data_IF_917913937960
#
_entry.id   IF_917913937960
#
_cell.length_a   1.000
_cell.length_b   1.000
_cell.length_c   1.000
_cell.angle_alpha   90.00
_cell.angle_beta   90.00
_cell.angle_gamma   90.00
#
_symmetry.space_group_name_H-M   'P 1'
#
loop_
_entity.id
_entity.type
_entity.pdbx_description
1 polymer ?
#
# COMPACT_ATOMS: atom_id res chain seq x y z
N UNK A 1 8.30 -12.86 14.24
CA UNK A 1 7.47 -13.43 13.00
C UNK A 1 6.84 -11.66 12.49
N UNK A 2 6.79 -11.62 11.07
CA UNK A 2 6.24 -10.06 10.60
C UNK A 2 4.68 -10.66 10.15
N UNK A 3 3.95 -9.91 10.32
CA UNK A 3 2.37 -10.01 9.52
C UNK A 3 2.47 -9.00 8.58
N UNK A 4 1.91 -9.65 7.45
CA UNK A 4 1.96 -8.46 6.00
C UNK A 4 0.50 -8.59 5.48
N UNK A 5 -0.07 -7.94 5.00
CA UNK A 5 -0.96 -7.80 3.89
C UNK A 5 -0.85 -7.77 2.75
N UNK A 6 -1.36 -8.29 1.66
CA UNK A 6 -1.72 -8.25 0.02
C UNK A 6 -2.64 -7.37 -0.33
N UNK A 7 -2.34 -6.20 -1.03
CA UNK A 7 -3.53 -4.69 -1.54
C UNK A 7 -4.31 -5.95 -2.48
N UNK A 8 -4.05 -7.21 -2.89
CA UNK A 8 -4.61 -8.18 -3.90
C UNK A 8 -6.19 -8.35 -2.77
N UNK A 9 -6.29 -8.43 -1.36
CA UNK A 9 -7.19 -8.47 -0.18
C UNK A 9 -8.55 -7.03 -0.25
N UNK A 10 -7.54 -6.12 -1.00
CA UNK A 10 -8.48 -5.08 -1.39
C UNK A 10 -9.20 -4.77 -2.27
N UNK A 11 -8.63 -5.89 -3.23
CA UNK A 11 -8.56 -5.33 -4.86
C UNK A 11 -10.45 -4.45 -5.49
N UNK A 12 -11.17 -5.08 -4.66
CA UNK A 12 -12.74 -4.32 -5.04
C UNK A 12 -13.01 -2.81 -4.87
N UNK A 13 -12.29 -2.59 -3.79
CA UNK A 13 -12.09 -1.14 -3.01
C UNK A 13 -11.21 -0.29 -4.34
N UNK A 14 -9.69 -0.86 -4.54
CA UNK A 14 -9.14 -0.46 -5.30
C UNK A 14 -9.26 -0.35 -6.98
N UNK A 15 -9.88 -1.76 -7.08
CA UNK A 15 -10.64 -1.68 -8.69
C UNK A 15 -11.40 -0.60 -8.81
N UNK A 16 -12.74 0.10 -7.81
CA UNK A 16 -13.67 1.14 -8.24
C UNK A 16 -13.17 2.40 -7.69
N UNK A 17 -12.13 2.64 -7.09
CA UNK A 17 -11.24 3.75 -7.41
C UNK A 17 -11.61 4.49 -5.16
N UNK A 18 -12.87 3.34 -4.79
CA UNK A 18 -12.79 4.15 -3.74
C UNK A 18 -12.11 4.27 -2.75
N UNK A 19 -10.99 3.06 -2.67
CA UNK A 19 -9.91 3.25 -2.28
C UNK A 19 -8.24 3.27 -2.69
N UNK A 20 -7.30 4.13 -2.48
CA UNK A 20 -6.05 4.49 -3.52
C UNK A 20 -5.14 3.83 -2.22
N UNK A 21 -4.11 3.59 -3.20
CA UNK A 21 -2.86 2.31 -2.73
C UNK A 21 -2.57 2.94 -1.29
N UNK A 22 -2.47 4.55 -0.87
CA UNK A 22 -2.02 5.05 0.35
C UNK A 22 -3.17 5.12 1.18
N UNK A 23 -4.34 4.84 0.51
CA UNK A 23 -5.71 4.65 1.38
C UNK A 23 -4.86 3.02 2.27
N UNK A 24 -4.80 2.44 1.14
CA UNK A 24 -4.43 1.06 1.73
C UNK A 24 -3.34 0.58 3.04
N UNK A 25 -2.48 1.56 2.53
CA UNK A 25 -1.05 1.76 3.29
C UNK A 25 -1.36 2.25 4.53
N UNK A 26 -2.03 2.81 4.39
CA UNK A 26 -2.95 3.70 6.08
C UNK A 26 -3.34 2.96 7.15
N UNK A 27 -4.36 1.98 6.19
CA UNK A 27 -5.09 0.91 6.79
C UNK A 27 -4.53 -0.06 7.47
N UNK A 28 -3.14 -0.48 6.48
CA UNK A 28 -2.36 -1.73 6.90
C UNK A 28 -1.56 -1.56 8.14
N UNK A 29 -1.11 0.00 8.51
CA UNK A 29 -0.48 0.96 9.61
C UNK A 29 -1.69 0.71 10.53
N UNK A 30 -2.92 0.90 10.89
CA UNK A 30 -3.91 1.17 11.58
C UNK A 30 -4.24 0.29 12.16
N UNK A 31 -4.22 -0.89 11.84
CA UNK A 31 -4.59 -2.43 12.25
C UNK A 31 -3.52 -2.76 12.63
N UNK A 32 -2.13 -2.80 12.47
CA UNK A 32 -0.93 -2.97 13.56
C UNK A 32 -0.20 -4.36 12.56
N UNK A 33 -0.38 -3.93 11.40
CA UNK A 33 0.89 -4.81 10.18
C UNK A 33 2.09 -4.29 10.51
N UNK A 34 2.95 -5.08 10.09
CA UNK A 34 4.50 -5.11 9.93
C UNK A 34 4.63 -5.04 8.42
N UNK A 35 3.98 -5.02 7.78
CA UNK A 35 4.47 -4.47 6.22
C UNK A 35 3.13 -4.84 5.39
N UNK A 36 3.30 -4.39 3.94
CA UNK A 36 2.16 -4.69 2.41
C UNK A 36 3.23 -5.15 1.71
N UNK A 37 2.20 -6.24 0.34
CA UNK A 37 2.49 -6.32 -0.30
C UNK A 37 1.64 -5.94 -1.88
N UNK A 38 1.94 -4.72 -2.29
CA UNK A 38 1.83 -3.91 -3.05
C UNK A 38 1.42 -4.63 -4.80
N UNK A 39 0.55 -4.80 -5.36
CA UNK A 39 0.08 -5.64 -6.40
C UNK A 39 0.49 -4.27 -7.47
N UNK A 40 1.06 -3.86 -8.50
CA UNK A 40 1.58 -2.95 -9.15
C UNK A 40 0.42 -2.30 -10.26
N UNK A 41 -0.14 -3.25 -10.78
CA UNK A 41 -1.53 -2.82 -11.70
C UNK A 41 -2.49 -2.13 -10.65
N UNK A 42 -2.80 -1.94 -9.26
CA UNK A 42 -3.06 -0.79 -8.80
C UNK A 42 -2.92 0.31 -8.73
N UNK A 43 -1.53 1.05 -9.31
CA UNK A 43 -1.08 1.68 -9.38
C UNK A 43 -1.66 2.97 -10.37
N UNK A 44 -2.01 3.79 -10.09
CA UNK A 44 -2.43 5.17 -11.32
C UNK A 44 -1.13 4.96 -12.33
N UNK A 45 0.11 4.97 -12.02
CA UNK A 45 1.30 5.46 -12.63
C UNK A 45 2.59 4.85 -12.02
N UNK A 46 3.67 4.39 -12.80
CA UNK A 46 5.07 4.28 -12.93
C UNK A 46 6.18 5.31 -12.74
N UNK A 47 5.74 6.87 -12.20
CA UNK A 47 5.98 8.07 -12.68
C UNK A 47 7.19 8.17 -10.98
N UNK A 48 8.29 8.51 -11.02
CA UNK A 48 9.73 8.12 -9.93
C UNK A 48 9.18 9.31 -8.78
N UNK A 49 8.60 9.97 -8.98
CA UNK A 49 7.50 11.18 -7.92
C UNK A 49 6.65 10.62 -7.35
N UNK A 50 5.49 9.82 -8.14
CA UNK A 50 4.48 8.48 -7.24
C UNK A 50 5.28 7.51 -6.66
N UNK A 51 6.28 6.84 -7.07
CA UNK A 51 6.54 5.78 -6.29
C UNK A 51 7.60 5.78 -5.05
N UNK A 52 8.26 7.52 -5.49
CA UNK A 52 9.04 7.71 -4.36
C UNK A 52 8.00 8.11 -3.05
N UNK A 53 7.09 9.03 -3.40
CA UNK A 53 5.82 9.34 -2.38
C UNK A 53 5.34 7.74 -1.45
N UNK A 54 5.04 6.98 -2.60
CA UNK A 54 4.97 5.41 -1.62
C UNK A 54 5.90 4.86 -1.12
N UNK A 55 6.80 5.28 -1.64
CA UNK A 55 7.82 4.32 -0.88
C UNK A 55 8.20 5.53 0.56
N UNK A 56 8.09 6.95 0.48
CA UNK A 56 8.14 8.25 1.84
C UNK A 56 6.76 7.42 2.69
N UNK A 57 5.44 7.36 2.07
CA UNK A 57 4.73 7.02 2.93
C UNK A 57 4.65 5.56 3.63
N UNK A 58 5.08 4.43 2.98
CA UNK A 58 5.55 3.37 3.79
C UNK A 58 6.90 3.42 5.13
N UNK A 59 7.68 3.62 4.67
CA UNK A 59 8.79 4.67 5.40
C UNK A 59 8.42 5.07 6.81
N UNK A 60 7.30 6.48 6.57
CA UNK A 60 6.85 7.38 7.47
C UNK A 60 6.05 5.96 8.45
N UNK A 61 5.40 5.32 8.02
CA UNK A 61 3.99 4.42 8.88
C UNK A 61 4.90 3.30 9.29
N UNK A 62 6.11 2.96 9.02
CA UNK A 62 7.57 1.84 9.44
C UNK A 62 7.01 1.08 9.04
N UNK A 63 5.96 0.29 7.79
CA UNK A 63 5.30 -0.37 6.80
C UNK A 63 6.41 -0.96 6.31
N UNK A 64 6.98 -2.08 6.13
CA UNK A 64 7.57 -2.85 5.17
C UNK A 64 7.36 -3.36 3.56
N UNK A 65 7.91 -3.15 2.43
CA UNK A 65 7.38 -3.13 1.38
C UNK A 65 7.79 -4.78 0.80
N UNK A 66 7.26 -5.38 1.32
CA UNK A 66 7.19 -7.13 0.77
C UNK A 66 7.02 -7.96 -0.37
#
# INVERSE_FOLDING_TARGET
MKLCCTSYSYREPLKSGTMKVEDFITVAYEIGLDGVELVSYFFPTFERTYLSKIKRLALNHGMDIV
#
